data_IF_631965000398
#
_entry.id   IF_631965000398
#
_cell.length_a   1.000
_cell.length_b   1.000
_cell.length_c   1.000
_cell.angle_alpha   90.00
_cell.angle_beta   90.00
_cell.angle_gamma   90.00
#
_symmetry.space_group_name_H-M   'P 1'
#
loop_
_entity.id
_entity.type
_entity.pdbx_description
1 polymer ?
#
# COMPACT_ATOMS: atom_id res chain seq x y z
N UNK A 1 -10.30 -0.05 -15.83
CA UNK A 1 -9.92 -0.03 -14.60
C UNK A 1 -10.87 -0.43 -13.01
N UNK A 2 -10.29 -1.24 -12.69
CA UNK A 2 -10.56 -1.66 -11.42
C UNK A 2 -10.16 -1.44 -10.19
N UNK A 3 -10.47 -0.31 -9.63
CA UNK A 3 -9.41 -0.21 -8.26
C UNK A 3 -9.58 -1.47 -7.23
N UNK A 4 -8.44 -1.48 -7.11
CA UNK A 4 -8.17 -2.82 -5.39
C UNK A 4 -8.15 -2.45 -4.44
N UNK A 5 -9.00 -2.36 -3.22
CA UNK A 5 -8.75 -2.16 -2.05
C UNK A 5 -8.33 -3.46 -1.22
N UNK A 6 -6.11 -3.26 -0.73
CA UNK A 6 -6.09 -4.20 0.07
C UNK A 6 -6.29 -3.52 1.63
N UNK A 7 -6.97 -4.32 2.55
CA UNK A 7 -7.10 -3.98 4.14
C UNK A 7 -5.98 -4.16 4.75
N UNK A 8 -5.57 -3.69 5.76
CA UNK A 8 -4.35 -4.57 6.78
C UNK A 8 -4.62 -4.14 7.99
N UNK A 9 -4.97 -4.61 8.77
CA UNK A 9 -5.19 -4.39 10.42
C UNK A 9 -3.58 -4.07 11.21
N UNK A 10 -3.49 -3.03 11.16
CA UNK A 10 -2.40 -2.27 11.76
C UNK A 10 -3.27 -2.16 13.37
N UNK A 11 -2.47 -3.07 14.44
CA UNK A 11 -3.36 -3.15 15.55
C UNK A 11 -2.37 -2.23 16.53
N UNK A 12 -1.09 -1.78 16.47
CA UNK A 12 -0.61 -1.02 17.58
C UNK A 12 0.31 0.34 16.44
N UNK A 13 0.87 0.63 17.17
CA UNK A 13 1.92 2.11 16.57
C UNK A 13 2.88 1.18 15.79
N UNK A 14 3.44 0.41 16.58
CA UNK A 14 4.78 -0.57 15.47
C UNK A 14 4.29 -1.15 14.46
N UNK A 15 3.69 -1.30 14.28
CA UNK A 15 3.02 -2.28 12.72
C UNK A 15 2.31 -1.26 11.83
N UNK A 16 2.22 -0.30 12.51
CA UNK A 16 1.81 1.19 11.68
C UNK A 16 2.75 1.70 10.93
N UNK A 17 3.96 1.60 11.58
CA UNK A 17 5.58 2.04 10.90
C UNK A 17 6.16 1.04 10.17
N UNK A 18 5.84 0.41 10.49
CA UNK A 18 6.29 -0.57 9.61
C UNK A 18 5.66 -0.80 8.40
N UNK A 19 4.48 -0.40 8.60
CA UNK A 19 3.96 -0.46 6.93
C UNK A 19 3.38 0.30 5.99
N UNK A 20 4.06 1.79 6.66
CA UNK A 20 4.59 3.04 6.10
C UNK A 20 5.66 2.66 5.64
N UNK A 21 6.90 2.13 6.17
CA UNK A 21 7.52 1.65 5.61
C UNK A 21 8.22 0.71 4.63
N UNK A 22 7.30 -0.31 4.29
CA UNK A 22 6.97 -1.36 3.43
C UNK A 22 6.38 -0.80 2.00
N UNK A 23 4.99 0.19 2.21
CA UNK A 23 4.71 0.88 1.13
C UNK A 23 5.78 1.80 0.72
N UNK A 24 6.73 2.75 1.40
CA UNK A 24 7.66 3.52 0.94
C UNK A 24 8.78 2.25 -0.10
N UNK A 25 9.26 1.21 0.69
CA UNK A 25 9.72 0.43 0.02
C UNK A 25 9.83 -0.05 -1.08
N UNK A 26 8.33 -0.54 -0.96
CA UNK A 26 7.57 -0.80 -2.59
C UNK A 26 7.58 0.37 -3.71
N UNK A 27 7.33 1.55 -3.04
CA UNK A 27 7.04 2.58 -3.82
C UNK A 27 8.35 3.30 -4.74
N UNK A 28 9.28 3.43 -4.25
CA UNK A 28 10.81 3.03 -4.04
C UNK A 28 11.00 2.00 -5.60
N UNK A 29 10.74 0.54 -5.07
CA UNK A 29 11.46 -0.59 -5.74
C UNK A 29 10.89 -0.41 -7.08
N UNK A 30 9.34 -0.01 -7.41
CA UNK A 30 8.30 0.67 -8.62
C UNK A 30 9.65 1.89 -9.60
N UNK A 31 9.40 2.78 -8.73
CA UNK A 31 10.28 4.00 -9.07
C UNK A 31 11.62 3.82 -10.05
N UNK A 32 12.22 3.11 -9.19
CA UNK A 32 13.37 2.29 -10.34
C UNK A 32 13.20 1.68 -11.14
N UNK A 33 12.14 0.93 -11.21
CA UNK A 33 11.30 0.14 -12.69
C UNK A 33 10.59 0.67 -14.07
N UNK A 34 10.26 1.98 -13.08
CA UNK A 34 9.46 2.72 -14.36
C UNK A 34 9.95 4.64 -14.52
N UNK A 35 11.07 4.61 -15.18
CA UNK A 35 11.28 5.58 -15.69
C UNK A 35 10.71 6.34 -16.71
N UNK A 36 8.94 5.87 -17.26
CA UNK A 36 8.24 6.80 -17.58
C UNK A 36 6.27 6.52 -17.06
N UNK A 37 6.22 6.57 -15.30
CA UNK A 37 5.15 7.25 -15.40
C UNK A 37 4.84 8.57 -14.99
N UNK A 38 4.28 9.05 -16.55
CA UNK A 38 3.86 10.40 -16.43
C UNK A 38 2.13 10.03 -15.85
N UNK A 39 2.09 10.25 -14.72
CA UNK A 39 0.72 9.66 -14.23
C UNK A 39 0.27 10.94 -13.14
N UNK A 40 -0.35 11.77 -13.48
CA UNK A 40 -1.29 12.31 -13.23
C UNK A 40 -1.79 12.36 -11.78
N UNK A 41 -1.66 11.07 -11.34
CA UNK A 41 -2.54 10.65 -9.63
C UNK A 41 -1.19 9.72 -9.33
N UNK A 42 -1.34 9.74 -7.63
CA UNK A 42 -0.97 8.34 -7.21
C UNK A 42 -1.33 7.29 -7.79
N UNK A 43 0.14 6.21 -7.71
CA UNK A 43 -0.38 5.05 -8.39
C UNK A 43 -0.82 4.04 -6.94
N UNK A 44 -0.71 4.42 -5.49
CA UNK A 44 -0.81 4.24 -4.12
C UNK A 44 -1.49 5.19 -3.59
N UNK A 45 -2.92 4.72 -2.91
CA UNK A 45 -3.30 5.44 -1.69
C UNK A 45 -3.48 4.90 -0.42
N UNK A 46 -3.27 5.46 0.38
CA UNK A 46 -3.53 4.87 1.55
C UNK A 46 -4.27 5.86 2.58
N UNK A 47 -5.70 4.98 3.19
CA UNK A 47 -6.45 6.07 3.74
C UNK A 47 -6.58 5.16 5.25
N UNK A 48 -6.53 6.07 6.33
CA UNK A 48 -7.00 5.24 7.20
C UNK A 48 -7.98 5.33 7.93
N UNK A 49 -8.53 4.08 8.38
CA UNK A 49 -10.12 3.73 8.65
C UNK A 49 -9.95 3.08 10.24
N UNK A 50 -10.36 4.35 11.24
CA UNK A 50 -10.70 4.26 12.33
C UNK A 50 -12.06 3.61 12.91
N UNK A 51 -11.97 2.01 12.94
CA UNK A 51 -13.03 1.11 13.66
C UNK A 51 -13.29 0.95 15.49
N UNK A 52 -13.89 2.03 15.76
CA UNK A 52 -13.41 1.76 17.12
C UNK A 52 -12.55 2.06 17.93
N UNK A 53 -11.61 1.30 18.84
CA UNK A 53 -10.05 1.30 19.01
C UNK A 53 -9.64 0.41 18.20
N UNK A 54 -9.75 0.09 17.33
CA UNK A 54 -8.98 -0.81 15.98
C UNK A 54 -8.56 0.43 15.15
N UNK A 55 -6.86 0.94 14.73
CA UNK A 55 -6.48 1.25 13.54
C UNK A 55 -6.67 0.61 12.64
N UNK A 56 -7.11 0.60 10.73
CA UNK A 56 -7.25 -0.17 10.12
C UNK A 56 -6.46 0.66 9.20
N UNK A 57 -5.61 0.28 7.89
CA UNK A 57 -5.48 0.58 6.75
C UNK A 57 -5.77 0.38 5.81
N UNK A 58 -6.83 1.19 4.78
CA UNK A 58 -6.64 0.41 3.43
C UNK A 58 -5.85 1.30 2.09
N UNK A 59 -5.31 0.13 1.62
CA UNK A 59 -4.72 0.37 0.54
C UNK A 59 -5.34 0.26 -0.75
N UNK A 60 -5.22 1.66 -1.51
CA UNK A 60 -6.13 1.45 -3.11
C UNK A 60 -4.99 1.47 -3.76
N UNK A 61 -4.85 0.26 -4.93
CA UNK A 61 -4.35 -0.19 -5.73
C UNK A 61 -4.99 0.63 -7.26
N UNK A 62 -4.43 1.00 -8.02
CA UNK A 62 -5.41 0.79 -9.42
C UNK A 62 -5.18 0.03 -10.43
N UNK A 63 -4.55 -0.89 -10.28
CA UNK A 63 -4.98 -2.26 -10.87
C UNK A 63 -4.80 -3.52 -9.24
N UNK A 64 -5.14 -4.74 -10.39
CA UNK A 64 -4.79 -5.89 -9.47
C UNK A 64 -3.37 -6.62 -9.35
N UNK A 65 -2.76 -6.50 -10.07
CA UNK A 65 -1.55 -6.88 -10.12
C UNK A 65 -0.53 -6.09 -8.97
N UNK A 66 -0.66 -5.09 -8.94
CA UNK A 66 0.28 -4.08 -8.29
C UNK A 66 -0.31 -4.43 -7.05
N UNK A 67 -1.65 -4.75 -6.56
CA UNK A 67 -2.04 -4.96 -5.14
C UNK A 67 -1.07 -6.24 -4.97
N UNK A 68 -1.30 -7.02 -5.91
CA UNK A 68 -0.85 -8.89 -5.63
C UNK A 68 0.78 -8.75 -5.13
N UNK A 69 1.41 -7.77 -6.39
CA UNK A 69 2.62 -8.15 -5.89
C UNK A 69 3.44 -6.85 -4.24
N UNK A 70 2.36 -6.48 -4.07
CA UNK A 70 2.50 -5.78 -2.86
C UNK A 70 2.12 -6.78 -1.66
N UNK A 71 1.44 -7.65 -1.90
CA UNK A 71 0.87 -8.52 -0.61
C UNK A 71 2.22 -9.65 -0.88
N UNK A 72 2.51 -10.13 -2.14
CA UNK A 72 4.03 -10.85 -1.71
C UNK A 72 5.12 -10.22 -1.24
N UNK A 73 5.05 -8.93 -1.58
CA UNK A 73 5.76 -8.07 -0.57
C UNK A 73 5.95 -8.13 0.95
N UNK A 74 4.72 -7.97 1.35
CA UNK A 74 4.36 -7.56 2.33
C UNK A 74 4.59 -9.01 3.45
N UNK A 75 4.10 -10.16 2.98
CA UNK A 75 4.47 -11.32 3.12
C UNK A 75 5.61 -12.00 3.40
N UNK A 76 6.31 -11.31 2.78
CA UNK A 76 7.69 -11.85 2.80
C UNK A 76 8.38 -11.23 3.99
N UNK A 77 8.40 -10.27 4.53
CA UNK A 77 8.51 -9.82 6.12
C UNK A 77 8.29 -10.07 7.52
#
# INVERSE_FOLDING_TARGET
MSDVVVHVAVGDDQTESKFFDAINDFARSRSESDELAEADAPEIMVKTVHDGEKKRKAITFQDRKTAFDFLLFWRGR
#
